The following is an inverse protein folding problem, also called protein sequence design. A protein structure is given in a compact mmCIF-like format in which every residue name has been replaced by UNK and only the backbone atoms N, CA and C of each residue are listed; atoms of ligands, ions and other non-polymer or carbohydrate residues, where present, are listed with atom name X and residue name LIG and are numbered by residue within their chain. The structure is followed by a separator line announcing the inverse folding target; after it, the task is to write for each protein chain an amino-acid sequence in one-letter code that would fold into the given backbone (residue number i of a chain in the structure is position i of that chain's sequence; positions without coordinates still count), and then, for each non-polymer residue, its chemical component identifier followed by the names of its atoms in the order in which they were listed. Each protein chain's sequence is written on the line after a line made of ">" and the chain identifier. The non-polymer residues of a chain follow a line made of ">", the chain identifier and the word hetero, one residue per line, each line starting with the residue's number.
data_IF_135201559261
#
_entry.id   IF_135201559261
#
_cell.length_a   1.000
_cell.length_b   1.000
_cell.length_c   1.000
_cell.angle_alpha   90.00
_cell.angle_beta   90.00
_cell.angle_gamma   90.00
#
_symmetry.space_group_name_H-M   'P 1'
#
loop_
_entity.id
_entity.type
_entity.pdbx_description
1 polymer ?
#
# COMPACT_ATOMS: atom_id res chain seq x y z
N UNK A 1 -11.59 -4.52 4.29
CA UNK A 1 -10.78 -3.56 3.79
C UNK A 1 -9.70 -3.25 5.16
N UNK A 2 -8.64 -3.56 5.23
CA UNK A 2 -7.94 -2.82 6.38
C UNK A 2 -7.31 -1.50 5.84
N UNK A 3 -7.15 -0.41 6.63
CA UNK A 3 -6.15 0.54 6.82
C UNK A 3 -5.03 0.21 7.67
N UNK A 4 -3.85 0.60 7.02
CA UNK A 4 -2.41 0.57 7.79
C UNK A 4 -2.21 2.53 7.67
N UNK A 5 -2.21 2.88 8.87
CA UNK A 5 -1.69 3.99 9.18
C UNK A 5 -0.31 4.37 9.47
N UNK A 6 0.38 5.60 8.90
CA UNK A 6 1.75 6.00 8.79
C UNK A 6 1.96 6.05 10.25
N UNK A 7 2.90 5.75 10.54
CA UNK A 7 4.08 5.56 11.52
C UNK A 7 5.30 6.27 11.59
N UNK A 8 6.45 6.37 12.87
CA UNK A 8 7.36 6.51 12.54
C UNK A 8 7.94 5.87 11.19
N UNK A 9 7.93 4.87 10.95
CA UNK A 9 8.80 4.02 9.86
C UNK A 9 8.44 4.64 8.81
N UNK A 10 6.93 4.90 8.31
CA UNK A 10 6.54 4.90 7.18
C UNK A 10 5.74 6.41 6.89
N UNK A 11 5.58 6.70 5.87
CA UNK A 11 4.98 8.25 5.87
C UNK A 11 3.58 8.09 5.44
N UNK A 12 3.18 7.02 4.35
CA UNK A 12 2.21 7.24 3.76
C UNK A 12 0.98 5.96 4.31
N UNK A 13 -0.36 6.26 4.26
CA UNK A 13 -1.21 5.13 4.62
C UNK A 13 -1.70 3.85 3.47
N UNK A 14 -1.86 3.15 3.43
CA UNK A 14 -2.12 1.87 2.72
C UNK A 14 -3.17 1.04 2.78
N UNK A 15 -3.74 0.30 2.13
CA UNK A 15 -5.43 0.00 1.97
C UNK A 15 -4.68 -1.22 1.66
N UNK A 16 -5.23 -2.49 2.29
CA UNK A 16 -5.32 -3.80 2.23
C UNK A 16 -6.55 -4.37 2.24
N UNK A 17 -7.18 -4.93 0.94
CA UNK A 17 -8.52 -5.59 0.49
C UNK A 17 -8.02 -6.70 0.31
N UNK A 18 -8.44 -7.48 1.58
CA UNK A 18 -8.44 -9.33 1.51
C UNK A 18 -9.43 -9.74 0.90
N UNK A 19 -9.34 -10.64 -0.23
CA UNK A 19 -10.86 -10.98 -0.97
C UNK A 19 -10.48 -12.28 -0.90
N UNK A 20 -12.05 -13.01 -0.18
CA UNK A 20 -12.04 -14.95 -1.04
C UNK A 20 -13.22 -14.81 -1.25
N UNK A 21 -13.67 -15.59 -2.50
CA UNK A 21 -14.58 -16.14 -3.27
C UNK A 21 -14.29 -16.99 -3.13
N UNK A 22 -15.54 -18.17 -3.48
CA UNK A 22 -15.95 -19.66 -3.18
C UNK A 22 -16.20 -20.23 -4.69
N UNK A 23 -15.62 -21.26 -4.80
CA UNK A 23 -15.41 -21.75 -6.19
C UNK A 23 -16.48 -22.13 -6.90
N UNK A 24 -17.51 -22.53 -5.63
CA UNK A 24 -19.12 -22.63 -6.40
C UNK A 24 -20.09 -21.70 -6.46
N UNK A 25 -19.81 -19.87 -6.28
CA UNK A 25 -20.46 -18.90 -6.60
C UNK A 25 -20.19 -18.38 -8.32
N UNK A 26 -21.15 -18.50 -9.21
CA UNK A 26 -21.34 -17.91 -10.68
C UNK A 26 -21.23 -16.66 -10.79
N UNK A 27 -22.01 -15.77 -9.88
CA UNK A 27 -21.99 -14.30 -10.19
C UNK A 27 -21.81 -13.51 -9.25
N UNK A 28 -20.42 -12.81 -9.11
CA UNK A 28 -19.58 -12.38 -7.99
C UNK A 28 -19.44 -11.02 -8.51
N UNK A 29 -19.76 -10.04 -7.75
CA UNK A 29 -20.00 -8.26 -8.11
C UNK A 29 -18.23 -7.83 -7.96
N UNK A 30 -17.25 -8.65 -8.33
CA UNK A 30 -15.84 -8.21 -8.22
C UNK A 30 -15.93 -6.55 -9.35
N UNK A 31 -16.62 -6.54 -9.92
CA UNK A 31 -17.14 -4.75 -10.32
C UNK A 31 -16.76 -3.95 -9.30
N UNK A 32 -18.30 -4.39 -8.47
CA UNK A 32 -18.80 -3.01 -7.57
C UNK A 32 -17.93 -3.12 -6.28
N UNK A 33 -17.06 -4.44 -5.76
CA UNK A 33 -16.16 -4.30 -4.65
C UNK A 33 -15.18 -3.89 -5.55
N UNK A 34 -14.10 -3.96 -6.33
CA UNK A 34 -12.69 -3.53 -6.42
C UNK A 34 -13.14 -2.19 -6.76
N UNK A 35 -14.12 -1.74 -7.51
CA UNK A 35 -14.46 -0.28 -8.29
C UNK A 35 -14.79 0.75 -6.61
N UNK A 36 -15.77 0.47 -5.45
CA UNK A 36 -15.79 0.59 -4.17
C UNK A 36 -14.30 1.05 -3.81
N UNK A 37 -13.61 0.08 -3.64
CA UNK A 37 -11.99 -0.04 -3.11
C UNK A 37 -11.41 0.88 -3.60
N UNK A 38 -11.58 0.60 -4.93
CA UNK A 38 -10.32 1.90 -5.72
C UNK A 38 -10.94 3.57 -5.59
N UNK A 39 -11.99 3.40 -4.93
CA UNK A 39 -12.90 4.45 -4.60
C UNK A 39 -12.68 5.55 -3.39
N UNK A 40 -12.29 4.27 -2.81
CA UNK A 40 -12.36 4.39 -1.26
C UNK A 40 -10.75 4.83 -0.99
N UNK A 41 -9.80 4.22 -1.39
CA UNK A 41 -8.57 4.70 -1.65
C UNK A 41 -7.87 6.15 -2.47
N UNK A 42 -8.86 6.11 -2.86
CA UNK A 42 -8.72 6.88 -4.19
C UNK A 42 -6.98 7.53 -4.85
N UNK A 43 -6.37 8.31 -4.52
CA UNK A 43 -4.91 8.32 -5.03
C UNK A 43 -3.83 7.60 -3.57
N UNK A 44 -4.42 6.61 -2.79
CA UNK A 44 -3.65 5.89 -1.75
C UNK A 44 -2.95 4.64 -2.14
N UNK A 45 -2.04 4.38 -1.74
CA UNK A 45 -1.85 3.11 -1.95
C UNK A 45 -2.53 2.15 -1.86
N UNK A 46 -2.55 0.97 -2.48
CA UNK A 46 -3.89 0.25 -2.24
C UNK A 46 -3.47 -1.01 -2.53
N UNK A 47 -3.69 -2.66 -1.92
CA UNK A 47 -3.34 -4.12 -2.42
C UNK A 47 -4.77 -4.67 -2.22
N UNK A 48 -5.02 -5.37 -3.54
CA UNK A 48 -5.95 -6.47 -3.43
C UNK A 48 -5.17 -7.42 -3.32
N UNK A 49 -5.28 -8.59 -2.61
CA UNK A 49 -4.89 -9.54 -2.26
C UNK A 49 -5.84 -11.18 -1.79
N UNK A 50 -6.07 -12.21 -2.68
CA UNK A 50 -7.05 -13.24 -1.71
C UNK A 50 -6.90 -14.38 -2.80
N UNK A 51 -7.82 -15.08 -2.32
CA UNK A 51 -8.01 -16.24 -3.40
C UNK A 51 -9.56 -15.57 -4.20
N UNK A 52 -9.47 -15.41 -5.70
CA UNK A 52 -10.60 -14.90 -6.28
C UNK A 52 -11.23 -16.54 -6.80
N UNK A 53 -10.82 -17.66 -6.75
CA UNK A 53 -11.42 -18.66 -7.83
C UNK A 53 -12.39 -18.48 -9.15
N UNK A 54 -10.83 -17.74 -9.93
CA UNK A 54 -11.61 -16.89 -10.97
C UNK A 54 -10.56 -17.71 -12.14
N UNK A 55 -10.96 -18.97 -12.98
CA UNK A 55 -9.83 -19.17 -14.28
C UNK A 55 -9.60 -18.38 -15.17
N UNK A 56 -8.29 -17.85 -15.71
CA UNK A 56 -8.09 -17.18 -16.76
C UNK A 56 -6.59 -17.33 -16.84
N UNK A 57 -6.30 -17.26 -18.66
CA UNK A 57 -5.02 -17.54 -19.33
C UNK A 57 -3.78 -16.35 -18.93
N UNK A 58 -4.15 -15.25 -18.36
CA UNK A 58 -3.25 -13.94 -18.04
C UNK A 58 -2.70 -14.28 -16.41
N UNK A 59 -3.01 -15.88 -15.60
CA UNK A 59 -2.45 -15.90 -14.95
C UNK A 59 -2.10 -17.51 -14.75
N UNK A 60 -2.10 -18.23 -15.62
CA UNK A 60 -1.88 -19.45 -15.66
C UNK A 60 -2.53 -20.77 -15.63
N UNK A 61 -4.12 -20.35 -16.38
CA UNK A 61 -5.30 -21.63 -16.46
C UNK A 61 -5.09 -21.39 -17.66
N UNK A 62 -5.10 -23.13 -18.03
CA UNK A 62 -5.07 -22.98 -19.72
C UNK A 62 -6.34 -22.71 -20.68
N UNK A 63 -7.01 -22.64 -20.09
CA UNK A 63 -8.41 -21.96 -20.93
C UNK A 63 -8.92 -21.08 -20.10
N UNK A 64 -9.19 -19.73 -20.91
CA UNK A 64 -10.10 -19.05 -20.52
C UNK A 64 -12.22 -19.15 -20.49
N UNK A 65 -12.70 -19.45 -19.88
CA UNK A 65 -14.35 -19.22 -20.36
C UNK A 65 -14.65 -18.08 -20.52
N UNK A 66 -15.33 -17.32 -21.71
CA UNK A 66 -16.23 -16.20 -21.25
C UNK A 66 -17.36 -15.97 -20.51
N UNK A 67 -17.99 -16.75 -19.68
CA UNK A 67 -18.78 -16.47 -19.03
C UNK A 67 -18.67 -16.99 -17.40
N UNK A 68 -17.01 -16.84 -17.29
CA UNK A 68 -16.71 -17.02 -15.77
C UNK A 68 -16.48 -16.33 -15.50
N UNK A 69 -15.75 -16.54 -14.33
CA UNK A 69 -15.57 -14.67 -13.23
C UNK A 69 -13.95 -14.43 -14.02
N UNK A 70 -13.36 -15.02 -14.26
CA UNK A 70 -11.79 -14.34 -14.61
C UNK A 70 -11.74 -13.46 -15.58
N UNK A 71 -12.69 -13.70 -17.12
CA UNK A 71 -12.52 -12.47 -18.00
C UNK A 71 -13.31 -11.14 -16.72
N UNK A 72 -14.45 -11.34 -16.04
CA UNK A 72 -15.03 -10.05 -15.07
C UNK A 72 -13.63 -9.60 -14.41
N UNK A 73 -12.75 -10.35 -13.93
CA UNK A 73 -12.40 -9.84 -13.03
C UNK A 73 -10.97 -8.86 -13.41
N UNK A 74 -10.39 -9.38 -14.57
CA UNK A 74 -9.42 -8.88 -15.36
C UNK A 74 -9.92 -7.51 -15.50
N UNK A 75 -11.38 -7.74 -16.19
CA UNK A 75 -11.93 -6.51 -16.81
C UNK A 75 -11.85 -4.96 -15.76
N UNK A 76 -12.53 -5.66 -14.37
CA UNK A 76 -12.47 -4.36 -13.36
C UNK A 76 -11.25 -4.03 -13.31
N UNK A 77 -10.35 -4.92 -12.68
CA UNK A 77 -8.50 -4.89 -12.32
C UNK A 77 -8.46 -3.89 -13.53
N UNK A 78 -8.37 -4.03 -14.86
CA UNK A 78 -8.07 -3.24 -15.75
C UNK A 78 -8.66 -1.96 -15.73
N UNK A 79 -10.12 -1.75 -15.54
CA UNK A 79 -11.06 -0.37 -15.76
C UNK A 79 -9.76 0.45 -14.25
N UNK A 80 -10.43 0.22 -12.88
CA UNK A 80 -9.77 0.17 -11.93
C UNK A 80 -8.04 0.95 -11.84
N UNK A 81 -7.16 0.43 -12.93
CA UNK A 81 -6.04 0.95 -13.18
C UNK A 81 -4.99 0.25 -12.18
N UNK A 82 -5.68 -1.68 -11.43
CA UNK A 82 -4.54 -2.16 -10.97
C UNK A 82 -4.11 -2.85 -11.93
N UNK A 83 -2.89 -3.19 -11.48
CA UNK A 83 -1.86 -4.15 -12.15
C UNK A 83 -1.80 -5.43 -11.36
N UNK A 84 -2.12 -6.97 -12.22
CA UNK A 84 -1.99 -7.97 -11.41
C UNK A 84 -0.48 -8.19 -11.44
N UNK A 85 0.35 -8.74 -10.78
CA UNK A 85 1.69 -9.00 -9.94
C UNK A 85 2.24 -10.67 -10.11
N UNK A 86 1.01 -11.84 -10.19
CA UNK A 86 1.22 -13.05 -9.89
C UNK A 86 2.25 -13.75 -11.15
N UNK A 87 3.42 -14.14 -10.66
CA UNK A 87 3.65 -14.82 -12.16
C UNK A 87 3.25 -16.60 -12.30
N UNK A 88 2.52 -16.46 -13.53
CA UNK A 88 1.73 -17.72 -14.06
C UNK A 88 2.49 -18.58 -14.21
N UNK A 89 4.11 -18.70 -13.98
CA UNK A 89 4.94 -19.93 -14.03
C UNK A 89 5.08 -20.12 -12.40
N UNK A 90 4.46 -19.51 -11.51
CA UNK A 90 4.57 -20.16 -10.34
C UNK A 90 2.79 -20.63 -9.54
N UNK A 91 2.55 -21.82 -10.22
CA UNK A 91 0.77 -22.12 -9.62
C UNK A 91 1.04 -21.97 -7.78
N UNK A 92 0.00 -21.19 -7.49
CA UNK A 92 -0.72 -21.23 -6.17
C UNK A 92 -0.98 -22.18 -5.42
N UNK A 93 -1.64 -22.91 -6.35
CA UNK A 93 -2.61 -23.88 -5.46
C UNK A 93 -2.04 -25.61 -6.46
N UNK A 94 -1.34 -25.94 -5.41
CA UNK A 94 -1.22 -27.61 -5.60
C UNK A 94 -2.87 -28.39 -6.13
N UNK A 95 -2.41 -29.39 -6.76
CA UNK A 95 -4.09 -30.13 -6.96
C UNK A 95 -3.60 -31.48 -6.86
N UNK A 96 -4.72 -31.98 -6.96
CA UNK A 96 -4.85 -33.78 -6.42
C UNK A 96 -4.31 -34.33 -7.88
N UNK A 97 -4.50 -35.51 -8.51
CA UNK A 97 -3.91 -36.68 -9.51
C UNK A 97 -4.80 -36.52 -10.16
N UNK A 98 -5.75 -36.00 -10.40
CA UNK A 98 -7.04 -36.05 -11.48
C UNK A 98 -6.85 -34.52 -12.14
N UNK A 99 -6.25 -33.30 -11.32
CA UNK A 99 -6.39 -31.71 -11.60
C UNK A 99 -4.86 -31.21 -11.86
N UNK A 100 -5.09 -30.13 -12.61
CA UNK A 100 -3.64 -29.31 -12.33
C UNK A 100 -3.27 -28.57 -12.19
N UNK A 101 -1.89 -28.26 -11.39
CA UNK A 101 -1.90 -27.26 -10.34
C UNK A 101 -2.85 -25.75 -11.34
N UNK A 102 -3.34 -25.03 -10.27
CA UNK A 102 -3.93 -23.69 -10.65
C UNK A 102 -3.36 -22.37 -9.66
N UNK A 103 -3.88 -21.56 -10.50
CA UNK A 103 -3.31 -19.71 -9.94
C UNK A 103 -4.68 -18.99 -9.34
N UNK A 104 -5.60 -19.91 -8.54
CA UNK A 104 -6.95 -18.94 -8.39
C UNK A 104 -6.08 -17.80 -6.93
N UNK A 105 -5.01 -18.03 -6.13
CA UNK A 105 -4.82 -16.81 -5.61
C UNK A 105 -4.19 -15.26 -6.33
N UNK A 106 -4.62 -14.36 -6.29
CA UNK A 106 -4.14 -12.90 -7.13
C UNK A 106 -3.88 -11.96 -6.06
N UNK A 107 -2.88 -11.37 -6.31
CA UNK A 107 -2.22 -9.75 -5.63
C UNK A 107 -2.84 -8.95 -6.95
N UNK A 108 -3.16 -7.76 -6.94
CA UNK A 108 -2.98 -6.62 -7.42
C UNK A 108 -3.02 -5.03 -6.71
N UNK A 109 -2.51 -4.31 -7.58
CA UNK A 109 -1.62 -3.19 -6.54
C UNK A 109 -1.84 -1.89 -7.68
N UNK A 110 -2.45 -0.89 -7.04
CA UNK A 110 -2.48 0.13 -7.59
C UNK A 110 -1.72 1.40 -6.40
N UNK A 111 -1.25 2.41 -7.32
CA UNK A 111 -0.19 3.83 -6.48
C UNK A 111 0.36 2.99 -5.96
N UNK A 112 1.43 2.00 -6.18
CA UNK A 112 2.37 1.57 -5.95
C UNK A 112 3.40 1.31 -6.64
N UNK A 113 4.98 1.85 -6.67
CA UNK A 113 5.80 2.16 -7.30
C UNK A 113 6.60 0.82 -7.12
N UNK A 114 7.16 -0.04 -6.44
CA UNK A 114 8.00 -1.27 -6.35
C UNK A 114 7.66 -2.17 -5.14
N UNK A 115 6.81 -3.06 -5.75
CA UNK A 115 6.36 -4.12 -5.48
C UNK A 115 6.92 -5.45 -5.69
N UNK A 116 7.49 -6.48 -5.05
CA UNK A 116 7.67 -7.89 -5.56
C UNK A 116 6.85 -8.71 -4.89
N UNK A 117 7.00 -9.78 -5.93
CA UNK A 117 5.56 -10.97 -5.50
C UNK A 117 6.19 -12.29 -5.46
N UNK A 118 6.20 -13.53 -4.94
CA UNK A 118 7.11 -14.56 -4.83
C UNK A 118 5.96 -15.51 -4.53
N UNK A 119 5.81 -16.97 -5.00
CA UNK A 119 5.71 -17.86 -4.24
C UNK A 119 6.56 -18.93 -3.34
N UNK A 120 5.92 -19.19 -1.95
CA UNK A 120 7.09 -19.36 -1.41
C UNK A 120 7.24 -20.88 -1.82
N UNK A 121 6.47 -21.04 -2.13
CA UNK A 121 6.47 -23.42 -2.28
C UNK A 121 6.02 -23.59 -0.69
N UNK A 122 5.96 -22.88 0.12
CA UNK A 122 5.91 -23.63 1.55
C UNK A 122 4.19 -23.67 1.89
N UNK A 123 3.51 -24.37 1.97
CA UNK A 123 1.84 -24.64 1.91
C UNK A 123 1.53 -24.72 3.19
N UNK A 124 2.22 -25.43 4.23
CA UNK A 124 2.28 -25.90 5.45
C UNK A 124 0.97 -27.00 5.71
N UNK A 125 0.84 -28.00 4.90
CA UNK A 125 -0.27 -28.86 4.44
C UNK A 125 -1.60 -28.85 3.88
N UNK A 126 -1.64 -27.41 3.74
CA UNK A 126 -2.80 -27.11 3.05
C UNK A 126 -2.30 -27.18 1.42
N UNK A 127 -3.26 -27.24 0.64
CA UNK A 127 -3.45 -26.89 -0.90
C UNK A 127 -3.02 -25.69 -1.49
N UNK A 128 -2.69 -24.80 -0.74
CA UNK A 128 -2.28 -23.61 -1.17
C UNK A 128 -0.93 -23.10 -0.73
N UNK A 129 -0.31 -22.59 -1.67
CA UNK A 129 0.90 -22.25 -1.60
C UNK A 129 1.11 -20.79 -0.40
N UNK A 130 1.60 -20.29 0.37
CA UNK A 130 1.65 -19.42 1.19
C UNK A 130 2.63 -17.97 -0.35
N UNK A 131 1.90 -17.06 0.05
CA UNK A 131 2.08 -15.77 -0.91
C UNK A 131 3.16 -15.14 -0.56
N UNK A 132 4.21 -14.36 -0.80
CA UNK A 132 4.94 -12.73 -0.23
C UNK A 132 4.52 -11.93 -0.64
N UNK A 133 4.25 -10.53 -0.67
CA UNK A 133 4.08 -9.50 -1.39
C UNK A 133 5.15 -8.64 -0.34
N UNK A 134 6.20 -8.14 -1.24
CA UNK A 134 6.42 -6.96 -0.69
C UNK A 134 6.54 -5.89 -1.29
N UNK A 135 6.54 -4.72 -0.17
CA UNK A 135 6.17 -3.43 -0.90
C UNK A 135 7.37 -2.09 -0.39
N UNK A 136 7.85 -1.51 -1.21
CA UNK A 136 8.65 -0.43 -1.25
C UNK A 136 7.55 0.72 -0.50
N UNK A 137 7.65 1.27 0.48
CA UNK A 137 6.85 2.16 1.09
C UNK A 137 8.20 3.33 1.80
N UNK A 138 7.17 4.52 1.10
CA UNK A 138 8.17 5.94 1.42
C UNK A 138 8.26 6.03 2.69
N UNK A 139 9.89 6.28 3.09
CA UNK A 139 10.23 7.02 4.17
C UNK A 139 9.59 7.93 4.75
N UNK A 140 9.40 8.34 5.94
CA UNK A 140 9.15 9.46 6.52
C UNK A 140 10.45 10.92 6.33
N UNK A 141 10.34 11.82 5.64
CA UNK A 141 11.20 12.49 5.76
C UNK A 141 11.80 12.98 7.52
N UNK A 142 12.60 13.08 7.47
CA UNK A 142 13.66 13.56 8.53
C UNK A 142 13.26 14.71 8.94
N UNK A 143 12.76 14.40 10.32
CA UNK A 143 11.84 16.50 10.96
C UNK A 143 12.64 17.28 11.03
N UNK A 144 12.64 18.48 10.35
CA UNK A 144 13.51 19.74 10.82
C UNK A 144 13.47 19.70 12.08
N UNK A 145 14.82 19.80 12.67
CA UNK A 145 15.11 19.81 14.35
C UNK A 145 15.39 21.24 14.01
N UNK A 146 15.00 22.64 14.84
CA UNK A 146 15.65 23.73 14.88
C UNK A 146 16.57 24.02 16.06
N UNK A 147 17.86 23.15 15.46
CA UNK A 147 18.66 23.71 17.01
C UNK A 147 18.74 25.37 16.98
N UNK A 148 18.96 25.33 18.58
CA UNK A 148 18.95 26.70 18.70
C UNK A 148 20.18 27.07 18.92
N UNK A 149 21.18 27.77 17.98
CA UNK A 149 22.33 28.07 18.87
C UNK A 149 22.57 29.19 20.39
N UNK A 150 22.38 28.74 21.44
CA UNK A 150 22.62 29.14 22.34
C UNK A 150 23.16 30.41 22.70
N UNK A 151 24.45 30.35 21.87
CA UNK A 151 25.64 31.18 22.18
C UNK A 151 25.54 32.48 21.13
N UNK A 152 24.99 32.54 20.36
CA UNK A 152 24.20 33.73 19.32
C UNK A 152 22.69 33.95 20.08
N UNK A 153 22.12 33.07 20.50
CA UNK A 153 21.19 34.26 21.71
C UNK A 153 21.47 34.56 22.60
N UNK A 154 22.73 33.97 23.46
CA UNK A 154 23.09 34.79 24.78
C UNK A 154 23.95 36.35 24.00
N UNK A 155 24.50 36.66 22.99
CA UNK A 155 25.18 37.65 22.44
C UNK A 155 24.40 39.20 22.18
N UNK A 156 23.09 37.88 21.19
CA UNK A 156 21.63 38.52 21.31
C UNK A 156 21.24 39.76 21.92
N UNK A 157 20.92 38.83 23.20
CA UNK A 157 20.32 39.34 24.80
C UNK A 157 21.47 40.49 25.13
N UNK A 158 22.87 40.14 24.89
CA UNK A 158 23.40 40.79 25.60
C UNK A 158 23.67 42.29 25.33
N UNK A 159 23.70 42.51 23.59
CA UNK A 159 23.13 43.54 22.95
C UNK A 159 22.30 44.32 23.34
N UNK A 160 20.96 43.18 23.36
CA UNK A 160 20.21 43.64 23.90
C UNK A 160 20.25 44.90 25.26
N UNK A 161 20.55 44.11 25.82
CA UNK A 161 21.11 45.27 27.57
C UNK A 161 21.53 46.15 27.45
N UNK A 162 22.95 46.33 26.48
CA UNK A 162 23.62 47.38 26.27
C UNK A 162 23.32 48.49 25.45
N UNK A 163 22.70 48.27 24.38
CA UNK A 163 22.00 49.48 23.60
C UNK A 163 20.65 50.24 24.55
N UNK A 164 20.39 49.23 25.78
CA UNK A 164 18.82 49.88 26.16
C UNK A 164 19.08 51.09 26.89
N UNK A 165 18.59 52.33 27.88
CA UNK A 165 18.50 52.87 28.40
C UNK A 165 17.34 51.97 29.56
N UNK A 166 18.11 52.12 30.81
CA UNK A 166 17.72 51.43 31.93
C UNK A 166 15.67 51.80 32.26
N UNK A 167 15.33 52.91 31.46
CA UNK A 167 13.85 53.01 31.57
C UNK A 167 13.06 52.93 30.57
N UNK A 168 12.27 51.63 30.52
CA UNK A 168 10.60 51.49 29.60
C UNK A 168 10.91 50.11 28.92
N UNK A 169 10.66 49.32 29.73
CA UNK A 169 10.54 47.65 29.67
C UNK A 169 8.78 47.50 29.70
N UNK A 170 7.66 48.00 28.46
CA UNK A 170 6.62 47.14 28.43
C UNK A 170 6.79 45.92 27.67
N UNK A 171 5.72 45.04 27.65
CA UNK A 171 6.31 43.70 27.60
C UNK A 171 5.71 43.18 26.40
N UNK A 172 5.84 43.83 25.28
CA UNK A 172 5.18 42.84 24.03
C UNK A 172 6.33 42.93 23.08
N UNK A 173 6.24 41.89 21.83
CA UNK A 173 6.92 42.02 20.86
C UNK A 173 8.63 41.60 20.61
N UNK A 174 8.46 40.19 21.23
CA UNK A 174 10.06 39.43 21.03
C UNK A 174 9.23 38.52 20.17
N UNK A 175 9.02 38.51 18.49
CA UNK A 175 8.93 37.05 17.86
C UNK A 175 10.17 36.98 17.58
N UNK A 176 10.70 35.67 17.33
CA UNK A 176 11.81 34.78 16.91
C UNK A 176 11.77 35.29 15.89
N UNK A 177 12.95 36.03 15.08
CA UNK A 177 13.19 35.85 13.69
C UNK A 177 13.55 34.54 13.09
N UNK A 178 12.69 33.89 12.59
CA UNK A 178 13.49 32.54 11.80
C UNK A 178 14.26 32.65 10.35
N UNK A 179 15.75 32.17 10.08
CA UNK A 179 16.09 32.03 9.22
C UNK A 179 16.22 30.97 8.39
N UNK A 180 15.75 31.28 7.18
CA UNK A 180 15.30 29.91 6.22
C UNK A 180 16.53 28.61 6.18
#
# INVERSE_FOLDING_TARGET
>A
MIEIVPNVKWSARLFILKVYDSPSGYKQPFNTLISKAAMLARNVPIVLAGDFNAAHEAWGYQKTTVQEKGPRLLQVVTDCSFYLIPDPQFPTRIMTSVTRDTTPDLTSIKNIHEATWRNTLENLGSDHYILATTLQMGAQKPGQHKIVDWDMFRKIRKEDYTEGRPDQIKPSQAEPRLFD
#
